data_IF_846372958461
#
_entry.id   IF_846372958461
#
_cell.length_a   1.000
_cell.length_b   1.000
_cell.length_c   1.000
_cell.angle_alpha   90.00
_cell.angle_beta   90.00
_cell.angle_gamma   90.00
#
_symmetry.space_group_name_H-M   'P 1'
#
loop_
_entity.id
_entity.type
_entity.pdbx_description
1 polymer ?
#
# COMPACT_ATOMS: atom_id res chain seq x y z
N UNK A 1 20.74 -42.04 -21.36
CA UNK A 1 19.43 -41.50 -21.94
C UNK A 1 19.02 -40.38 -21.17
N UNK A 2 19.40 -39.17 -21.15
CA UNK A 2 19.69 -38.00 -22.46
C UNK A 2 18.55 -37.38 -21.49
N UNK A 3 18.57 -36.51 -21.01
CA UNK A 3 18.71 -34.91 -21.87
C UNK A 3 17.78 -33.92 -22.07
N UNK A 4 17.52 -32.53 -21.58
CA UNK A 4 18.00 -31.96 -21.23
C UNK A 4 17.30 -30.49 -20.69
N UNK A 5 17.68 -30.19 -19.31
CA UNK A 5 18.06 -28.50 -19.37
C UNK A 5 19.11 -27.59 -20.45
N UNK A 6 18.81 -26.47 -20.83
CA UNK A 6 19.95 -25.65 -21.37
C UNK A 6 18.66 -24.01 -20.44
N UNK A 7 19.58 -22.98 -20.20
CA UNK A 7 21.27 -22.74 -19.72
C UNK A 7 21.17 -21.73 -21.35
N UNK A 8 21.08 -20.85 -21.18
CA UNK A 8 21.97 -20.09 -21.26
C UNK A 8 21.90 -19.07 -19.99
N UNK A 9 23.21 -18.64 -19.25
CA UNK A 9 24.43 -18.71 -19.16
C UNK A 9 24.71 -17.06 -19.69
N UNK A 10 24.74 -15.99 -18.83
CA UNK A 10 25.85 -14.76 -19.19
C UNK A 10 26.60 -14.98 -17.66
N UNK A 11 27.43 -16.02 -17.93
CA UNK A 11 28.49 -16.16 -16.46
C UNK A 11 28.99 -14.67 -16.37
N UNK A 12 29.18 -13.80 -15.32
CA UNK A 12 30.00 -12.97 -14.76
C UNK A 12 30.00 -13.91 -13.56
N UNK A 13 31.10 -14.41 -13.25
CA UNK A 13 31.22 -14.40 -11.77
C UNK A 13 32.35 -13.64 -11.18
N UNK A 14 32.38 -12.60 -10.29
CA UNK A 14 33.25 -11.75 -9.69
C UNK A 14 33.20 -10.48 -9.71
N UNK A 15 31.53 -10.30 -8.67
CA UNK A 15 31.75 -9.44 -7.77
C UNK A 15 31.36 -9.69 -6.67
N UNK A 16 31.83 -10.69 -5.83
CA UNK A 16 32.95 -10.25 -3.83
C UNK A 16 32.48 -8.90 -4.34
N UNK A 17 30.96 -8.40 -4.02
CA UNK A 17 30.86 -7.10 -2.84
C UNK A 17 29.82 -8.04 -1.77
N UNK A 18 30.38 -7.89 -0.75
CA UNK A 18 29.79 -8.41 0.68
C UNK A 18 29.05 -7.75 0.40
N UNK A 19 27.28 -7.95 0.49
CA UNK A 19 26.60 -7.22 1.02
C UNK A 19 26.27 -7.68 2.60
N UNK A 20 27.08 -6.47 3.27
CA UNK A 20 26.58 -6.06 4.41
C UNK A 20 25.14 -6.06 4.78
N UNK A 21 24.50 -6.84 4.92
CA UNK A 21 23.35 -6.15 5.29
C UNK A 21 23.21 -5.99 6.65
N UNK A 22 24.07 -4.58 6.85
CA UNK A 22 23.27 -3.60 7.88
C UNK A 22 22.28 -3.21 7.61
N UNK A 23 21.61 -4.45 8.49
CA UNK A 23 20.60 -3.54 9.21
C UNK A 23 20.27 -2.53 10.38
N UNK A 24 20.31 -1.13 10.24
CA UNK A 24 20.88 -0.11 10.74
C UNK A 24 19.49 -0.03 11.45
N UNK A 25 19.37 -0.48 12.75
CA UNK A 25 18.38 -0.21 13.79
C UNK A 25 18.81 1.35 14.19
N UNK A 26 18.72 2.33 13.98
CA UNK A 26 18.46 3.57 14.10
C UNK A 26 17.70 4.00 14.83
N UNK A 27 17.01 3.62 16.24
CA UNK A 27 16.65 3.84 17.10
C UNK A 27 17.41 4.31 18.34
N UNK A 28 17.48 5.87 18.68
CA UNK A 28 18.05 6.67 19.72
C UNK A 28 17.44 5.58 21.20
N UNK A 29 17.44 4.96 21.53
CA UNK A 29 17.99 4.62 22.96
C UNK A 29 19.23 4.44 22.93
N UNK A 30 20.01 4.93 24.29
CA UNK A 30 21.19 4.83 24.69
C UNK A 30 21.58 3.91 25.29
N UNK A 31 20.82 2.61 25.10
CA UNK A 31 20.74 1.27 26.05
C UNK A 31 20.96 -0.21 24.48
N UNK A 32 20.48 -0.01 23.24
CA UNK A 32 20.45 -0.99 22.42
C UNK A 32 22.28 -0.53 21.35
N UNK A 33 23.14 -1.29 21.79
CA UNK A 33 24.00 -1.30 21.00
C UNK A 33 23.90 -2.10 19.61
N UNK A 34 24.02 -1.96 18.44
CA UNK A 34 23.78 -2.74 17.19
C UNK A 34 23.48 -4.08 17.11
N UNK A 35 22.86 -4.68 16.83
CA UNK A 35 23.23 -5.99 16.38
C UNK A 35 22.93 -6.35 14.54
N UNK A 36 23.88 -7.36 14.25
CA UNK A 36 23.80 -8.13 12.85
C UNK A 36 23.54 -9.20 13.03
N UNK A 37 22.48 -9.61 11.86
CA UNK A 37 21.96 -10.99 11.69
C UNK A 37 23.41 -11.66 10.62
N UNK A 38 23.99 -12.04 10.87
CA UNK A 38 25.00 -13.05 10.13
C UNK A 38 24.45 -13.96 8.98
N UNK A 39 24.83 -14.22 7.79
CA UNK A 39 24.89 -15.87 7.09
C UNK A 39 25.94 -16.00 6.85
N UNK A 40 26.51 -16.86 7.28
CA UNK A 40 27.51 -18.11 7.00
C UNK A 40 27.07 -19.52 7.83
N UNK A 41 26.58 -20.16 6.48
CA UNK A 41 26.65 -21.45 7.22
C UNK A 41 27.72 -22.65 8.10
N UNK A 42 27.26 -22.88 9.10
CA UNK A 42 28.41 -23.81 10.09
C UNK A 42 28.27 -25.13 9.83
N UNK A 43 29.13 -25.86 10.08
CA UNK A 43 28.95 -27.33 9.22
C UNK A 43 28.32 -27.97 10.43
N UNK A 44 27.14 -27.81 11.56
CA UNK A 44 26.66 -28.10 12.59
C UNK A 44 24.96 -27.39 11.96
N UNK A 45 24.69 -26.92 10.57
CA UNK A 45 23.30 -26.95 10.07
C UNK A 45 22.68 -25.33 10.17
N UNK A 46 23.97 -24.16 11.04
CA UNK A 46 23.36 -23.29 11.35
C UNK A 46 23.34 -22.21 10.18
N UNK A 47 22.37 -21.19 9.64
CA UNK A 47 22.71 -20.56 7.96
C UNK A 47 23.05 -19.33 8.85
N UNK A 48 22.28 -18.92 9.88
CA UNK A 48 22.06 -17.38 10.57
C UNK A 48 22.25 -17.53 12.02
N UNK A 49 23.15 -16.45 12.29
CA UNK A 49 23.52 -16.24 13.48
C UNK A 49 23.16 -14.74 14.34
N UNK A 50 23.20 -13.98 15.13
CA UNK A 50 23.38 -13.09 15.69
C UNK A 50 24.43 -12.15 16.23
N UNK A 51 25.02 -11.50 15.48
CA UNK A 51 26.43 -10.85 15.67
C UNK A 51 26.09 -9.45 16.45
N UNK A 52 26.95 -9.57 18.14
CA UNK A 52 26.32 -8.32 19.03
C UNK A 52 26.57 -8.16 20.43
N UNK A 53 26.57 -7.13 20.82
CA UNK A 53 26.78 -7.52 23.01
C UNK A 53 25.33 -8.10 23.11
N UNK A 54 25.13 -8.70 24.12
CA UNK A 54 24.03 -9.36 24.76
C UNK A 54 23.16 -8.49 25.30
N UNK A 55 21.63 -8.79 24.78
CA UNK A 55 20.89 -7.64 25.33
C UNK A 55 20.90 -7.25 27.06
N UNK A 56 21.00 -6.40 26.88
CA UNK A 56 21.25 -5.38 28.16
C UNK A 56 19.99 -5.26 28.43
N UNK A 57 19.01 -5.51 29.10
CA UNK A 57 17.60 -5.23 29.21
C UNK A 57 17.92 -4.25 30.81
N UNK A 58 18.41 -2.84 30.45
CA UNK A 58 18.33 -2.32 32.00
C UNK A 58 16.67 -2.04 32.37
N UNK A 59 16.75 -2.26 33.60
CA UNK A 59 15.27 -1.79 34.16
C UNK A 59 14.98 -0.74 33.86
N UNK A 60 14.00 -0.29 33.25
CA UNK A 60 13.30 0.86 33.26
C UNK A 60 12.36 1.10 34.46
N UNK A 61 12.77 1.74 35.14
CA UNK A 61 12.49 1.92 36.75
C UNK A 61 11.09 3.19 36.35
N UNK A 62 9.82 2.52 36.32
CA UNK A 62 8.90 3.58 36.26
C UNK A 62 8.17 4.38 37.14
N UNK A 63 9.20 4.39 38.50
CA UNK A 63 8.59 5.08 39.53
C UNK A 63 7.76 3.99 40.45
N UNK A 64 7.78 4.25 41.90
CA UNK A 64 6.91 3.52 42.56
C UNK A 64 5.15 3.79 42.50
N UNK A 65 4.86 2.75 42.16
CA UNK A 65 3.19 2.83 42.02
C UNK A 65 2.52 3.34 42.99
N UNK A 66 1.37 3.77 43.33
CA UNK A 66 0.89 4.64 44.55
C UNK A 66 0.59 3.37 45.12
N UNK A 67 0.77 2.69 46.33
CA UNK A 67 0.65 1.91 46.88
C UNK A 67 -0.57 1.41 47.25
N UNK A 68 -0.46 -0.01 46.23
CA UNK A 68 -1.87 -0.80 45.98
C UNK A 68 -1.49 -2.19 45.89
N UNK A 69 -0.86 -2.48 47.14
CA UNK A 69 -0.08 -3.66 47.29
C UNK A 69 -1.41 -4.53 47.48
N UNK A 70 -1.96 -6.26 46.62
CA UNK A 70 -3.33 -6.42 46.74
C UNK A 70 -4.43 -5.98 45.77
N UNK A 71 -3.85 -4.76 44.75
CA UNK A 71 -4.42 -4.75 43.95
C UNK A 71 -4.67 -5.59 42.32
N UNK A 72 -6.02 -5.55 41.69
CA UNK A 72 -5.48 -6.79 40.85
C UNK A 72 -6.64 -5.83 39.89
N UNK A 73 -6.31 -6.37 38.69
CA UNK A 73 -6.78 -5.30 37.02
C UNK A 73 -7.34 -6.39 36.32
N UNK A 74 -8.33 -6.37 35.71
CA UNK A 74 -8.55 -7.49 34.65
C UNK A 74 -7.91 -6.95 33.20
N UNK A 75 -7.13 -7.73 32.98
CA UNK A 75 -6.39 -7.46 31.48
C UNK A 75 -7.72 -7.71 30.44
N UNK A 76 -8.10 -6.61 29.27
CA UNK A 76 -8.84 -6.90 28.30
C UNK A 76 -8.04 -6.29 26.78
N UNK A 77 -8.25 -6.33 26.08
CA UNK A 77 -7.68 -5.76 24.79
C UNK A 77 -8.52 -5.40 23.85
N UNK A 78 -8.46 -4.18 23.28
CA UNK A 78 -9.30 -3.34 22.45
C UNK A 78 -9.73 -4.76 21.15
N UNK A 79 -11.09 -4.11 20.40
CA UNK A 79 -11.28 -4.83 19.32
C UNK A 79 -10.79 -4.03 18.30
N UNK A 80 -10.05 -4.89 17.14
CA UNK A 80 -9.75 -5.93 16.83
C UNK A 80 -9.02 -7.02 17.69
N UNK A 81 -7.90 -6.36 18.54
CA UNK A 81 -7.31 -7.66 19.02
C UNK A 81 -8.14 -7.92 20.29
N UNK A 82 -7.22 -9.34 19.90
CA UNK A 82 -7.72 -10.52 21.34
C UNK A 82 -6.71 -11.24 22.60
N UNK A 83 -7.50 -11.30 23.31
CA UNK A 83 -6.70 -11.43 24.22
C UNK A 83 -5.86 -13.19 24.45
N UNK A 84 -4.41 -13.45 24.28
CA UNK A 84 -3.81 -14.31 23.69
C UNK A 84 -3.44 -14.48 25.76
N UNK A 85 -3.09 -15.73 26.43
CA UNK A 85 -1.91 -16.22 27.52
C UNK A 85 -3.05 -16.06 28.61
N UNK A 86 -1.85 -15.93 29.71
CA UNK A 86 -2.54 -16.28 30.88
C UNK A 86 -1.69 -15.62 32.08
N UNK A 87 -2.19 -15.20 33.36
CA UNK A 87 -1.54 -14.87 34.66
C UNK A 87 -0.46 -15.99 34.84
N UNK A 88 0.29 -15.46 35.98
CA UNK A 88 0.80 -16.43 36.93
C UNK A 88 -0.26 -17.87 37.41
N UNK A 89 -1.58 -17.23 37.91
CA UNK A 89 -2.69 -18.12 38.24
C UNK A 89 -3.78 -18.56 37.29
N UNK A 90 -3.22 -18.72 36.08
CA UNK A 90 -3.77 -19.21 35.01
C UNK A 90 -5.39 -18.14 34.85
N UNK A 91 -5.56 -17.19 35.70
CA UNK A 91 -6.58 -16.13 34.82
C UNK A 91 -6.01 -14.93 34.06
N UNK A 92 -7.00 -14.16 33.98
CA UNK A 92 -6.85 -12.53 32.69
C UNK A 92 -6.52 -11.41 33.73
N UNK A 93 -5.98 -11.93 35.16
CA UNK A 93 -6.51 -10.79 36.00
C UNK A 93 -4.43 -10.72 36.39
N UNK A 94 -4.29 -9.25 36.52
CA UNK A 94 -2.76 -8.70 36.40
C UNK A 94 -3.41 -8.47 38.51
N UNK A 95 -2.34 -9.06 38.99
CA UNK A 95 -1.90 -8.84 40.23
C UNK A 95 -0.52 -8.27 40.91
N UNK A 96 -0.72 -7.05 41.53
CA UNK A 96 0.64 -6.47 41.91
C UNK A 96 0.90 -7.07 43.13
N UNK A 97 2.31 -7.97 42.68
CA UNK A 97 2.94 -9.13 43.79
C UNK A 97 3.75 -8.08 45.07
N UNK A 98 3.52 -8.44 46.28
CA UNK A 98 4.30 -8.76 47.66
C UNK A 98 5.72 -7.94 47.22
N UNK A 99 6.34 -7.73 46.46
CA UNK A 99 7.94 -7.28 46.02
C UNK A 99 7.31 -6.05 45.25
N UNK A 100 6.26 -5.70 45.25
CA UNK A 100 5.89 -4.34 44.21
C UNK A 100 6.19 -4.53 42.79
N UNK A 101 6.20 -5.54 42.11
CA UNK A 101 5.78 -6.03 40.75
C UNK A 101 4.57 -6.99 40.49
N UNK A 102 3.78 -6.20 38.75
CA UNK A 102 2.99 -6.91 38.42
C UNK A 102 3.16 -8.45 37.75
N UNK A 103 2.40 -9.19 38.11
CA UNK A 103 1.89 -10.45 37.26
C UNK A 103 1.32 -10.48 36.15
N UNK A 104 1.85 -10.25 35.42
CA UNK A 104 1.34 -10.31 34.09
C UNK A 104 1.25 -11.53 33.22
N UNK A 105 2.01 -12.47 34.01
CA UNK A 105 2.25 -13.87 33.18
C UNK A 105 2.71 -13.90 31.64
N UNK A 106 2.05 -14.80 30.75
CA UNK A 106 1.81 -14.62 29.33
C UNK A 106 0.67 -13.74 28.74
N UNK A 107 -0.12 -13.33 29.51
CA UNK A 107 -1.29 -12.08 28.93
C UNK A 107 -0.39 -11.11 27.85
N UNK A 108 -1.29 -11.21 26.78
CA UNK A 108 -0.67 -10.09 25.70
C UNK A 108 -1.82 -9.91 24.90
N UNK A 109 -2.07 -8.98 24.02
CA UNK A 109 -2.98 -8.40 22.97
C UNK A 109 -2.11 -9.07 21.48
N UNK A 110 -3.14 -10.36 20.90
CA UNK A 110 -2.63 -10.31 19.48
C UNK A 110 -3.62 -9.77 18.67
N UNK A 111 -3.39 -9.37 17.63
CA UNK A 111 -4.56 -9.04 16.60
C UNK A 111 -3.61 -8.84 15.06
N UNK A 112 -4.34 -8.06 14.13
CA UNK A 112 -4.49 -8.21 12.98
C UNK A 112 -3.10 -7.02 12.69
N UNK A 113 -2.11 -7.20 12.31
CA UNK A 113 -1.08 -6.46 11.30
C UNK A 113 -0.96 -6.23 10.12
N UNK A 114 0.01 -5.21 9.54
CA UNK A 114 0.05 -4.61 8.28
C UNK A 114 0.90 -5.70 7.43
N UNK A 115 0.46 -5.53 6.31
CA UNK A 115 1.49 -6.44 4.98
C UNK A 115 2.78 -5.79 4.95
N UNK A 116 3.72 -6.05 5.09
CA UNK A 116 5.03 -5.94 4.76
C UNK A 116 5.00 -5.18 3.35
N UNK A 117 5.15 -3.80 3.06
CA UNK A 117 5.11 -2.86 2.03
C UNK A 117 6.07 -4.04 0.47
N UNK A 118 7.30 -4.11 1.57
CA UNK A 118 8.28 -4.73 0.41
C UNK A 118 9.62 -3.58 0.10
N UNK A 119 10.36 -3.76 -0.65
CA UNK A 119 11.46 -2.85 -1.61
C UNK A 119 10.78 -1.81 -3.00
N UNK A 120 10.98 -0.84 -2.94
CA UNK A 120 10.89 -0.10 -4.05
C UNK A 120 11.86 -0.57 -5.12
N UNK A 121 11.40 -0.43 -6.49
CA UNK A 121 12.53 -0.60 -7.58
C UNK A 121 13.76 0.42 -7.08
N UNK A 122 14.96 0.17 -7.41
CA UNK A 122 15.93 1.06 -6.69
C UNK A 122 15.86 1.59 -5.93
N UNK A 123 15.30 1.41 -4.76
CA UNK A 123 15.22 2.18 -3.72
C UNK A 123 15.56 1.52 -2.46
N UNK A 124 15.18 2.18 -1.18
CA UNK A 124 14.94 1.58 0.06
C UNK A 124 13.46 2.06 0.80
N UNK A 125 13.79 0.85 2.02
CA UNK A 125 12.49 0.91 2.94
C UNK A 125 13.47 1.21 4.29
N UNK A 126 12.78 2.03 4.80
CA UNK A 126 13.58 1.74 6.46
C UNK A 126 11.65 1.56 7.54
N UNK A 127 11.39 0.12 8.15
CA UNK A 127 10.70 -0.36 8.64
C UNK A 127 11.30 -1.13 9.74
N UNK A 128 10.68 -1.15 10.83
CA UNK A 128 10.86 -1.41 12.26
C UNK A 128 10.05 -2.77 12.82
N UNK A 129 8.65 -2.12 12.46
CA UNK A 129 7.17 -3.12 12.66
C UNK A 129 6.07 -2.89 11.64
N UNK A 130 5.53 -4.25 11.71
CA UNK A 130 4.47 -3.77 10.92
C UNK A 130 2.88 -4.03 11.98
N UNK A 131 3.05 -3.63 13.37
CA UNK A 131 1.87 -3.11 14.18
C UNK A 131 1.08 -2.25 14.10
N UNK A 132 0.06 -2.15 14.59
CA UNK A 132 -0.78 -0.89 14.35
C UNK A 132 0.31 0.26 15.06
N UNK A 133 0.02 1.36 14.51
CA UNK A 133 0.78 2.87 14.33
C UNK A 133 2.40 2.78 13.88
N UNK A 134 3.07 1.56 13.22
CA UNK A 134 4.35 1.78 12.62
C UNK A 134 4.33 2.61 11.57
N UNK A 135 5.32 2.89 11.16
CA UNK A 135 5.55 3.92 9.89
C UNK A 135 6.69 2.86 8.86
N UNK A 136 6.46 2.81 7.50
CA UNK A 136 7.72 2.33 6.74
C UNK A 136 7.86 3.97 5.87
N UNK A 137 9.20 4.33 5.47
CA UNK A 137 10.08 5.49 4.81
C UNK A 137 10.66 4.66 3.65
N UNK A 138 10.19 5.38 2.88
CA UNK A 138 10.96 5.22 1.74
C UNK A 138 11.75 5.80 0.69
N UNK A 139 12.70 5.52 0.20
CA UNK A 139 13.84 6.30 -0.32
C UNK A 139 13.98 6.31 -1.58
N UNK A 140 14.05 6.74 -2.61
CA UNK A 140 15.14 6.67 -4.32
C UNK A 140 16.37 6.73 -4.40
N UNK A 141 17.23 5.67 -4.84
CA UNK A 141 18.10 5.90 -5.08
C UNK A 141 18.94 6.57 -6.65
N UNK A 142 18.07 6.50 -7.47
CA UNK A 142 17.81 7.14 -8.48
C UNK A 142 18.07 8.95 -8.20
N UNK A 143 19.01 9.50 -8.72
CA UNK A 143 19.03 11.25 -8.74
C UNK A 143 18.24 11.70 -9.33
N UNK A 144 16.95 12.79 -8.71
CA UNK A 144 16.05 13.04 -9.06
C UNK A 144 14.83 12.10 -9.13
N UNK A 145 14.73 11.70 -8.46
CA UNK A 145 13.86 10.47 -8.11
C UNK A 145 13.63 10.42 -6.96
N UNK A 146 12.14 10.47 -6.83
CA UNK A 146 11.70 10.63 -4.74
C UNK A 146 10.27 9.91 -5.01
N UNK A 147 10.01 9.44 -4.02
CA UNK A 147 9.09 8.30 -3.60
C UNK A 147 7.76 9.41 -4.01
N UNK A 148 6.79 8.53 -4.66
CA UNK A 148 5.08 9.22 -4.78
C UNK A 148 3.84 9.00 -4.45
N UNK A 149 2.88 8.69 -3.47
CA UNK A 149 2.60 10.98 -3.63
C UNK A 149 3.57 11.16 -2.03
N UNK A 150 4.34 10.11 -1.00
CA UNK A 150 4.62 10.35 0.06
C UNK A 150 5.57 9.28 -0.15
N UNK A 151 6.62 9.85 0.85
CA UNK A 151 7.73 8.89 1.68
C UNK A 151 7.36 8.23 2.54
N UNK A 152 6.13 7.91 2.91
CA UNK A 152 5.86 7.55 4.24
C UNK A 152 4.60 6.57 4.31
N UNK A 153 4.35 5.73 4.85
CA UNK A 153 2.98 4.83 4.66
C UNK A 153 3.18 4.32 6.35
N UNK A 154 1.43 4.58 6.52
CA UNK A 154 1.49 4.11 8.13
C UNK A 154 0.88 3.06 8.47
N UNK A 155 0.94 1.92 9.18
CA UNK A 155 -0.32 0.92 9.54
C UNK A 155 -0.97 1.52 10.70
N UNK A 156 -2.56 1.37 10.00
CA UNK A 156 -3.83 1.94 10.78
C UNK A 156 -4.48 0.48 10.19
N UNK A 157 -5.57 0.71 11.37
CA UNK A 157 -6.53 -0.55 11.38
C UNK A 157 -8.24 -0.10 10.37
N UNK A 158 -8.59 -0.29 10.15
CA UNK A 158 -9.95 -0.10 8.99
C UNK A 158 -9.90 0.62 8.15
N UNK A 159 -8.78 -0.16 7.00
CA UNK A 159 -8.71 0.33 5.80
C UNK A 159 -9.38 -0.63 5.33
N UNK A 160 -10.12 -0.32 3.98
CA UNK A 160 -10.68 -1.26 3.18
C UNK A 160 -10.17 -2.45 2.48
N UNK A 161 -8.69 -2.10 1.83
CA UNK A 161 -7.88 -3.26 1.77
C UNK A 161 -6.95 -3.59 2.65
N UNK A 162 -5.86 -4.56 2.80
CA UNK A 162 -5.43 -4.99 3.26
C UNK A 162 -4.10 -4.59 2.78
N UNK A 163 -4.33 -4.81 1.46
CA UNK A 163 -2.96 -4.66 0.38
C UNK A 163 -3.58 -3.74 -1.08
N UNK A 164 -3.28 -2.43 -0.73
CA UNK A 164 -3.94 -1.93 -2.47
C UNK A 164 -2.84 -1.90 -3.48
N UNK A 165 -3.31 -3.01 -4.59
CA UNK A 165 -2.80 -2.96 -5.61
C UNK A 165 -3.01 -2.64 -6.79
N UNK A 166 -2.20 -1.97 -7.75
CA UNK A 166 -2.82 -1.67 -9.30
C UNK A 166 -3.76 -2.33 -9.62
N UNK A 167 -4.99 -2.12 -10.31
CA UNK A 167 -5.96 -2.76 -10.59
C UNK A 167 -5.84 -3.46 -12.00
N UNK A 168 -4.08 -2.92 -12.71
CA UNK A 168 -3.99 -3.23 -13.42
C UNK A 168 -4.35 -2.53 -15.53
N UNK A 169 -4.83 -1.66 -14.46
CA UNK A 169 -4.75 -0.56 -16.44
C UNK A 169 -3.88 -0.01 -17.01
N UNK A 170 -2.97 0.18 -16.25
CA UNK A 170 -1.35 0.34 -16.40
C UNK A 170 -0.51 -0.99 -16.90
N UNK A 171 -0.78 -2.42 -16.67
CA UNK A 171 -0.07 -3.08 -16.83
C UNK A 171 -0.56 -3.82 -18.19
N UNK A 172 -1.96 -3.40 -18.79
CA UNK A 172 -2.28 -3.97 -20.06
C UNK A 172 -3.57 -5.09 -19.15
N UNK A 173 -4.14 -5.82 -18.05
CA UNK A 173 -4.59 -6.63 -17.40
C UNK A 173 -5.68 -6.37 -18.02
N UNK A 174 -6.51 -5.01 -17.71
CA UNK A 174 -7.94 -4.52 -18.41
C UNK A 174 -7.61 -4.44 -19.61
N UNK A 175 -8.64 -5.25 -20.78
CA UNK A 175 -8.54 -5.54 -22.29
C UNK A 175 -8.70 -4.10 -23.18
N UNK A 176 -7.97 -4.06 -24.09
CA UNK A 176 -8.57 -2.64 -24.74
C UNK A 176 -10.21 -2.42 -25.21
N UNK A 177 -10.95 -3.60 -25.57
CA UNK A 177 -12.10 -3.35 -25.75
C UNK A 177 -13.16 -3.35 -24.34
N UNK A 178 -12.43 -3.08 -23.02
CA UNK A 178 -13.07 -2.65 -22.26
C UNK A 178 -12.66 -1.05 -22.02
N UNK A 179 -12.46 0.00 -22.93
CA UNK A 179 -12.62 1.18 -22.97
C UNK A 179 -13.00 1.89 -23.89
N UNK A 180 -13.98 2.91 -23.46
CA UNK A 180 -14.99 3.47 -24.79
C UNK A 180 -15.40 4.94 -24.19
N UNK A 181 -15.15 5.87 -25.00
CA UNK A 181 -15.48 6.98 -25.06
C UNK A 181 -16.59 7.57 -25.61
N UNK A 182 -16.54 8.94 -25.71
CA UNK A 182 -18.30 9.59 -26.36
C UNK A 182 -18.02 10.56 -28.26
N UNK A 183 -16.42 10.03 -28.92
CA UNK A 183 -16.39 10.79 -29.80
C UNK A 183 -17.02 9.74 -30.65
N UNK A 184 -17.32 10.58 -31.42
CA UNK A 184 -18.20 10.48 -32.87
C UNK A 184 -17.33 9.77 -33.93
N UNK A 185 -15.63 10.18 -33.47
CA UNK A 185 -14.64 9.44 -34.65
C UNK A 185 -13.70 9.30 -33.99
N UNK A 186 -12.24 8.33 -34.36
CA UNK A 186 -11.65 8.06 -33.49
C UNK A 186 -10.15 9.12 -33.69
N UNK A 187 -9.44 9.62 -32.16
CA UNK A 187 -8.60 10.15 -32.46
C UNK A 187 -7.42 9.44 -32.46
N UNK A 188 -6.96 9.39 -33.65
CA UNK A 188 -5.74 8.14 -33.92
C UNK A 188 -4.19 8.53 -32.65
N UNK A 189 -3.92 7.34 -32.55
CA UNK A 189 -2.94 7.42 -31.31
C UNK A 189 -3.37 8.14 -30.01
N UNK A 190 -4.34 8.19 -29.48
CA UNK A 190 -5.18 8.95 -28.77
C UNK A 190 -7.07 8.05 -27.94
N UNK A 191 -6.26 6.75 -28.54
CA UNK A 191 -7.67 5.95 -28.76
C UNK A 191 -7.69 5.86 -27.08
N UNK A 192 -9.30 5.19 -26.48
CA UNK A 192 -10.06 5.09 -25.41
C UNK A 192 -8.73 4.28 -24.51
N UNK A 193 -8.52 3.49 -24.94
CA UNK A 193 -7.69 2.25 -24.13
C UNK A 193 -5.99 2.93 -24.14
N UNK A 194 -5.77 3.91 -24.92
CA UNK A 194 -4.12 4.69 -24.52
C UNK A 194 -4.10 5.72 -23.24
N UNK A 195 -5.63 5.68 -22.66
CA UNK A 195 -5.50 6.49 -21.40
C UNK A 195 -4.86 6.13 -19.95
N UNK A 196 -4.15 4.66 -20.30
CA UNK A 196 -3.37 4.40 -19.51
C UNK A 196 -2.41 5.07 -18.85
N UNK A 197 -1.82 5.05 -17.64
CA UNK A 197 -0.50 5.48 -17.18
C UNK A 197 0.44 5.39 -17.90
N UNK A 198 1.05 3.80 -18.25
CA UNK A 198 1.87 3.79 -19.24
C UNK A 198 2.14 3.81 -20.59
N UNK A 199 0.71 4.67 -21.01
CA UNK A 199 0.97 4.29 -22.67
C UNK A 199 0.48 5.96 -22.97
N UNK A 200 0.34 6.43 -24.40
CA UNK A 200 0.13 7.94 -24.59
C UNK A 200 -0.48 8.89 -23.97
N UNK A 201 -1.56 8.37 -23.71
CA UNK A 201 -2.75 8.88 -23.39
C UNK A 201 -4.12 8.67 -24.13
N UNK A 202 -5.10 8.91 -23.98
CA UNK A 202 -6.45 9.76 -24.13
C UNK A 202 -6.82 11.25 -23.88
N UNK A 203 -7.17 11.48 -25.40
CA UNK A 203 -7.62 12.80 -25.73
C UNK A 203 -9.01 12.92 -26.33
N UNK A 204 -10.48 13.18 -25.35
CA UNK A 204 -11.89 13.49 -26.22
C UNK A 204 -11.73 14.65 -27.30
N UNK A 205 -13.12 14.21 -28.07
CA UNK A 205 -13.58 15.04 -29.12
C UNK A 205 -14.06 16.52 -28.18
N UNK A 206 -13.89 17.53 -28.43
CA UNK A 206 -14.79 18.70 -28.31
C UNK A 206 -16.20 18.96 -28.40
N UNK A 207 -16.86 17.84 -27.38
CA UNK A 207 -18.14 18.08 -27.13
C UNK A 207 -18.38 18.24 -25.63
N UNK A 208 -20.52 18.29 -25.76
CA UNK A 208 -20.84 18.70 -24.65
C UNK A 208 -20.89 17.94 -23.59
N UNK A 209 -20.71 16.80 -23.82
CA UNK A 209 -20.24 16.15 -22.42
C UNK A 209 -19.13 15.02 -22.78
N UNK A 210 -17.77 15.45 -22.16
CA UNK A 210 -16.66 14.77 -22.53
C UNK A 210 -16.74 13.72 -21.85
N UNK A 211 -16.50 11.81 -21.96
CA UNK A 211 -16.22 11.30 -21.20
C UNK A 211 -15.42 9.78 -21.81
N UNK A 212 -14.73 9.43 -20.55
CA UNK A 212 -14.19 7.93 -20.77
C UNK A 212 -14.79 6.79 -19.86
N UNK A 213 -14.91 5.76 -20.28
CA UNK A 213 -15.42 4.32 -19.79
C UNK A 213 -14.77 3.25 -19.71
N UNK A 214 -14.91 2.65 -18.55
CA UNK A 214 -13.91 1.57 -18.07
C UNK A 214 -14.90 0.65 -17.54
N UNK A 215 -14.78 -0.54 -18.38
CA UNK A 215 -15.07 -1.98 -17.53
C UNK A 215 -13.60 -2.61 -17.04
N UNK A 216 -14.01 -2.87 -15.51
CA UNK A 216 -12.63 -3.40 -15.04
C UNK A 216 -13.04 -4.67 -15.13
N UNK A 217 -13.52 -5.68 -15.83
CA UNK A 217 -13.60 -7.11 -15.57
C UNK A 217 -14.18 -7.39 -14.50
N UNK A 218 -14.28 -7.56 -13.29
CA UNK A 218 -13.77 -7.62 -12.25
C UNK A 218 -14.86 -6.24 -10.99
N UNK A 219 -15.00 -6.58 -9.88
CA UNK A 219 -15.81 -5.74 -8.82
C UNK A 219 -14.27 -5.90 -8.16
N UNK A 220 -13.86 -4.40 -7.92
CA UNK A 220 -12.88 -4.11 -6.90
C UNK A 220 -13.51 -2.92 -6.02
N UNK A 221 -12.55 -2.64 -5.13
CA UNK A 221 -12.71 -1.74 -3.86
C UNK A 221 -11.84 -1.02 -4.00
N UNK A 222 -11.91 0.08 -4.70
CA UNK A 222 -10.77 1.21 -5.41
C UNK A 222 -10.71 1.77 -3.97
N UNK A 223 -9.43 1.79 -3.55
CA UNK A 223 -8.39 3.34 -2.80
C UNK A 223 -8.29 4.34 -3.29
N UNK A 224 -7.36 4.53 -4.22
CA UNK A 224 -6.93 5.57 -4.96
C UNK A 224 -7.19 5.56 -6.11
N UNK A 225 -6.91 6.99 -6.94
CA UNK A 225 -7.14 7.15 -8.35
C UNK A 225 -5.56 8.47 -8.51
N UNK A 226 -4.94 7.84 -9.90
CA UNK A 226 -3.34 8.73 -10.35
C UNK A 226 -4.38 8.49 -11.21
N UNK A 227 -3.34 10.30 -12.04
CA UNK A 227 -4.14 10.90 -13.30
C UNK A 227 -2.78 11.38 -13.39
N UNK A 228 -2.45 11.53 -14.91
CA UNK A 228 -1.19 12.75 -15.64
C UNK A 228 -1.97 13.59 -16.64
N UNK A 229 -1.92 14.75 -16.93
CA UNK A 229 -2.26 14.75 -18.59
C UNK A 229 -1.19 14.53 -19.62
N UNK A 230 -1.28 14.56 -20.77
CA UNK A 230 -0.15 14.14 -21.85
C UNK A 230 0.49 15.26 -22.92
N UNK A 231 1.55 15.41 -22.61
CA UNK A 231 2.75 16.27 -22.94
C UNK A 231 4.08 15.52 -23.57
N UNK A 232 3.80 14.45 -24.10
CA UNK A 232 4.33 13.83 -25.25
C UNK A 232 4.76 14.82 -26.56
N UNK A 233 5.81 13.77 -26.93
CA UNK A 233 5.71 14.38 -28.77
C UNK A 233 4.58 14.05 -29.90
N UNK A 234 3.62 13.95 -29.62
CA UNK A 234 2.20 13.81 -30.13
C UNK A 234 1.77 14.94 -30.72
N UNK A 235 0.91 14.72 -31.39
CA UNK A 235 0.40 16.43 -31.99
C UNK A 235 -1.12 16.80 -31.29
N UNK A 236 -1.55 16.18 -30.35
CA UNK A 236 -2.20 16.72 -28.94
C UNK A 236 -1.53 16.60 -27.49
N UNK A 237 -1.86 17.63 -27.23
CA UNK A 237 -1.09 18.11 -25.57
C UNK A 237 -2.39 18.91 -24.96
N UNK A 238 -2.55 18.17 -23.39
CA UNK A 238 -3.25 18.57 -23.01
C UNK A 238 -4.01 17.95 -21.57
N UNK A 239 -4.38 18.71 -20.37
CA UNK A 239 -4.85 18.01 -19.33
C UNK A 239 -5.99 17.85 -18.83
N UNK A 240 -7.12 17.42 -18.21
CA UNK A 240 -8.08 17.56 -16.93
C UNK A 240 -8.04 18.75 -15.78
N UNK A 241 -8.80 19.68 -15.71
CA UNK A 241 -8.45 20.50 -14.43
C UNK A 241 -9.07 19.75 -13.86
N UNK A 242 -10.75 19.33 -13.82
CA UNK A 242 -11.84 18.79 -13.30
C UNK A 242 -12.46 18.17 -14.09
N UNK A 243 -12.68 16.82 -13.07
CA UNK A 243 -13.43 15.79 -13.63
C UNK A 243 -14.37 15.46 -12.26
N UNK A 244 -15.50 15.05 -13.02
CA UNK A 244 -16.52 14.17 -11.97
C UNK A 244 -16.16 12.23 -12.52
N UNK A 245 -15.94 11.60 -11.54
CA UNK A 245 -16.37 9.93 -11.14
C UNK A 245 -17.55 9.71 -11.06
N UNK A 246 -17.86 8.69 -11.67
CA UNK A 246 -19.32 8.15 -11.83
C UNK A 246 -19.13 6.26 -11.93
N UNK A 247 -19.58 6.14 -11.24
CA UNK A 247 -19.22 4.39 -11.44
C UNK A 247 -20.79 3.57 -10.91
N UNK A 248 -20.48 2.49 -11.04
CA UNK A 248 -21.86 1.55 -11.52
C UNK A 248 -20.74 -0.25 -11.27
N UNK A 249 -22.09 -0.89 -10.16
CA UNK A 249 -21.50 -2.38 -9.90
C UNK A 249 -21.91 -3.47 -11.28
N UNK A 250 -22.52 -3.26 -11.45
CA UNK A 250 -23.59 -4.25 -12.89
C UNK A 250 -24.15 -3.43 -13.90
N UNK A 251 -23.74 -4.37 -14.71
CA UNK A 251 -24.14 -3.31 -16.01
C UNK A 251 -25.29 -2.68 -16.31
N UNK A 252 -26.93 -3.24 -15.94
CA UNK A 252 -27.84 -2.62 -16.03
C UNK A 252 -28.22 -1.95 -14.85
N UNK A 253 -27.31 -1.33 -13.66
CA UNK A 253 -27.43 -0.18 -12.94
C UNK A 253 -27.31 1.07 -13.69
N UNK A 254 -27.85 1.98 -13.16
CA UNK A 254 -27.43 3.37 -13.73
C UNK A 254 -26.14 3.69 -13.02
N UNK A 255 -25.27 4.90 -13.66
CA UNK A 255 -24.89 5.03 -12.76
C UNK A 255 -24.54 6.11 -11.71
N UNK A 256 -23.65 5.82 -10.74
CA UNK A 256 -23.96 6.79 -9.40
C UNK A 256 -22.87 7.98 -9.38
N UNK A 257 -22.97 9.23 -8.61
CA UNK A 257 -21.52 9.82 -8.91
C UNK A 257 -21.44 9.83 -7.97
N UNK A 258 -19.86 9.69 -7.76
CA UNK A 258 -18.73 9.72 -6.43
C UNK A 258 -19.01 11.21 -6.20
N UNK A 259 -19.25 11.23 -4.51
CA UNK A 259 -19.38 12.88 -3.93
C UNK A 259 -18.41 13.93 -3.88
N UNK A 260 -17.23 13.53 -4.75
CA UNK A 260 -15.94 14.67 -4.97
C UNK A 260 -15.72 15.06 -6.13
N UNK A 261 -15.65 15.95 -6.83
CA UNK A 261 -15.00 16.43 -8.14
C UNK A 261 -13.35 16.54 -7.61
N UNK A 262 -13.05 16.27 -8.67
CA UNK A 262 -11.43 16.30 -8.95
C UNK A 262 -10.80 17.58 -9.24
N UNK A 263 -9.85 18.17 -8.62
CA UNK A 263 -9.02 18.75 -9.33
C UNK A 263 -7.68 19.03 -9.16
N UNK A 264 -6.97 19.83 -10.39
CA UNK A 264 -5.90 19.54 -10.36
C UNK A 264 -5.28 21.16 -11.38
N UNK A 265 -4.35 21.16 -10.72
CA UNK A 265 -3.63 22.52 -10.71
C UNK A 265 -3.22 22.62 -12.39
N UNK A 266 -3.49 23.93 -12.90
CA UNK A 266 -2.85 24.00 -14.23
C UNK A 266 -1.36 24.12 -14.39
N UNK A 267 -0.66 23.95 -15.92
CA UNK A 267 0.41 23.79 -16.01
C UNK A 267 1.03 23.01 -16.66
N UNK A 268 2.20 22.02 -15.56
CA UNK A 268 2.96 20.99 -16.32
C UNK A 268 1.65 19.72 -16.51
N UNK A 269 1.12 19.55 -17.75
CA UNK A 269 0.72 18.13 -18.31
C UNK A 269 1.16 17.32 -18.10
N UNK A 270 2.61 16.79 -17.72
CA UNK A 270 2.98 15.57 -17.16
C UNK A 270 3.26 15.67 -16.11
N UNK A 271 2.71 16.60 -15.01
CA UNK A 271 2.65 16.04 -13.48
C UNK A 271 1.55 15.27 -13.13
N UNK A 272 2.01 13.82 -12.02
CA UNK A 272 1.16 13.35 -12.09
C UNK A 272 0.32 13.52 -10.39
N UNK A 273 -0.87 13.42 -10.32
CA UNK A 273 -1.93 13.93 -9.63
C UNK A 273 -2.30 12.59 -8.59
N UNK A 274 -2.38 12.64 -7.37
CA UNK A 274 -3.12 11.55 -6.83
C UNK A 274 -4.01 11.60 -5.99
N UNK A 275 -5.43 10.89 -5.88
CA UNK A 275 -5.94 10.99 -5.20
C UNK A 275 -6.85 9.82 -4.21
N UNK A 276 -6.70 10.04 -2.60
CA UNK A 276 -7.58 9.16 -2.20
C UNK A 276 -9.20 9.14 -2.19
N UNK A 277 -9.86 8.00 -2.46
CA UNK A 277 -10.91 7.64 -2.27
C UNK A 277 -11.94 7.45 -1.33
N UNK A 278 -12.14 8.66 -0.39
CA UNK A 278 -12.86 8.50 0.76
C UNK A 278 -14.19 8.78 0.78
N UNK A 279 -15.22 8.15 0.73
CA UNK A 279 -15.28 6.71 0.83
C UNK A 279 -14.47 5.56 -0.22
N UNK A 280 -14.23 4.80 0.30
CA UNK A 280 -13.06 3.73 -0.96
C UNK A 280 -14.59 2.90 -1.62
N UNK A 281 -14.35 3.08 -3.34
CA UNK A 281 -15.48 3.08 -3.72
C UNK A 281 -15.67 1.25 -4.26
N UNK A 282 -16.40 0.92 -3.98
CA UNK A 282 -16.65 -0.23 -4.69
C UNK A 282 -17.73 -0.58 -5.64
N UNK A 283 -16.61 -0.54 -7.11
CA UNK A 283 -17.13 -0.82 -8.51
C UNK A 283 -16.66 -1.55 -9.20
N UNK A 284 -16.91 -1.85 -10.37
CA UNK A 284 -16.55 -2.72 -11.67
C UNK A 284 -16.17 -1.49 -12.66
N UNK A 285 -17.69 -1.03 -13.20
CA UNK A 285 -17.69 0.26 -14.74
C UNK A 285 -17.32 1.16 -13.81
N UNK A 286 -16.92 2.44 -14.32
CA UNK A 286 -15.70 3.55 -14.20
C UNK A 286 -16.28 4.24 -15.44
N UNK A 287 -16.19 5.72 -15.64
CA UNK A 287 -16.99 6.72 -16.20
C UNK A 287 -16.29 8.19 -15.51
N UNK A 288 -14.93 8.33 -16.21
CA UNK A 288 -14.73 9.83 -16.08
C UNK A 288 -15.43 10.49 -17.16
N UNK A 289 -16.13 11.60 -16.23
CA UNK A 289 -16.49 12.76 -16.87
C UNK A 289 -15.80 13.97 -16.78
N UNK A 290 -14.89 14.47 -17.67
CA UNK A 290 -14.60 15.78 -17.85
C UNK A 290 -15.22 17.05 -17.75
N UNK A 291 -15.05 17.95 -16.76
CA UNK A 291 -15.76 19.17 -16.82
C UNK A 291 -14.72 20.04 -17.32
N UNK A 292 -14.02 20.77 -16.84
CA UNK A 292 -12.67 21.61 -17.12
C UNK A 292 -11.65 20.84 -17.74
N UNK A 293 -10.53 21.60 -18.91
CA UNK A 293 -9.40 20.99 -19.26
C UNK A 293 -8.81 22.22 -19.57
N UNK A 294 -6.96 21.89 -19.58
CA UNK A 294 -6.73 23.03 -20.27
C UNK A 294 -5.93 22.59 -21.58
N UNK A 295 -6.02 23.03 -22.75
CA UNK A 295 -6.07 22.97 -24.16
C UNK A 295 -6.60 22.29 -24.77
N UNK A 296 -6.63 20.65 -23.98
CA UNK A 296 -7.18 19.66 -24.78
C UNK A 296 -7.70 18.45 -23.87
N UNK A 297 -8.71 17.97 -23.92
CA UNK A 297 -9.43 17.42 -22.57
C UNK A 297 -8.54 15.54 -22.52
N UNK A 298 -7.28 16.00 -22.02
CA UNK A 298 -6.39 14.53 -22.25
C UNK A 298 -5.95 13.94 -20.97
N UNK A 299 -6.11 12.50 -20.75
CA UNK A 299 -5.93 12.18 -19.60
C UNK A 299 -4.70 11.05 -19.84
N UNK A 300 -4.33 10.70 -18.87
CA UNK A 300 -3.17 9.56 -18.55
C UNK A 300 -3.95 8.85 -17.03
N UNK A 301 -4.53 7.64 -16.52
CA UNK A 301 -5.01 7.50 -15.68
C UNK A 301 -4.63 5.56 -14.76
N UNK A 302 -4.14 5.51 -13.59
CA UNK A 302 -4.48 4.08 -13.05
C UNK A 302 -5.28 4.34 -11.85
N UNK A 303 -5.43 3.28 -11.16
CA UNK A 303 -6.37 2.90 -10.27
C UNK A 303 -5.87 2.03 -9.47
N UNK A 304 -5.79 2.32 -7.84
CA UNK A 304 -5.34 1.05 -6.75
C UNK A 304 -6.22 0.26 -5.95
N UNK A 305 -6.25 -0.41 -5.63
CA UNK A 305 -7.58 -1.09 -5.01
C UNK A 305 -7.65 -2.34 -4.53
N UNK A 306 -8.15 -3.48 -3.91
CA UNK A 306 -8.00 -4.58 -3.84
C UNK A 306 -9.40 -5.45 -4.43
N UNK A 307 -9.79 -6.65 -4.95
CA UNK A 307 -10.57 -7.38 -5.55
C UNK A 307 -11.97 -7.38 -4.34
N UNK A 308 -12.93 -6.70 -4.82
CA UNK A 308 -13.85 -6.75 -3.79
C UNK A 308 -14.82 -8.32 -3.71
N UNK A 309 -14.91 -8.29 -1.92
CA UNK A 309 -15.72 -9.79 -1.84
C UNK A 309 -16.95 -9.91 -2.69
N UNK A 310 -17.19 -10.88 -3.10
CA UNK A 310 -18.46 -11.95 -3.41
C UNK A 310 -19.39 -11.51 -2.89
N UNK A 311 -19.48 -10.82 -1.64
CA UNK A 311 -21.00 -11.20 -0.85
C UNK A 311 -20.91 -9.86 0.23
N UNK A 312 -21.73 -8.74 0.66
CA UNK A 312 -21.83 -7.88 1.61
C UNK A 312 -21.80 -8.51 2.92
N UNK A 313 -22.15 -10.48 3.22
CA UNK A 313 -22.39 -10.99 4.40
C UNK A 313 -20.35 -11.43 4.33
N UNK A 314 -19.73 -11.31 3.65
CA UNK A 314 -18.22 -11.54 3.80
C UNK A 314 -17.44 -10.04 4.02
N UNK A 315 -18.34 -8.70 4.52
CA UNK A 315 -17.45 -7.78 5.11
C UNK A 315 -17.87 -8.38 6.69
N UNK A 316 -16.93 -9.37 6.67
CA UNK A 316 -17.17 -9.90 8.27
C UNK A 316 -15.40 -8.35 8.11
N UNK A 317 -15.78 -7.23 8.61
CA UNK A 317 -14.83 -6.16 8.61
C UNK A 317 -13.13 -7.27 9.41
N UNK A 318 -12.20 -6.65 8.40
CA UNK A 318 -10.92 -7.01 8.66
C UNK A 318 -10.41 -7.14 10.13
N UNK A 319 -11.18 -6.55 10.83
CA UNK A 319 -11.15 -6.46 12.46
C UNK A 319 -11.14 -7.70 13.10
N UNK A 320 -11.68 -8.75 12.35
CA UNK A 320 -11.98 -10.21 13.12
C UNK A 320 -11.51 -11.35 12.35
N UNK A 321 -10.26 -11.30 11.54
CA UNK A 321 -9.96 -12.04 11.17
C UNK A 321 -8.32 -11.90 11.33
#
# INVERSE_FOLDING_TARGET
MDVMYRLFAVNKIDQMINIKKELIIASSSLLSSFRQCIYDPQEDGRDYWLSGPEIDCPLVDCGPPPSLAGSAFTFSCRPPYSLIGKSSYDDRTIRCNVDGNWDLGDLRCEGPVCVDPGFPDDGQVQLESVEEGAQAKFTCNRAGYKPFPSDTINCTLGTACVLAEDVGISSGFIPDGAFADNSDSTTWGYEPHKARLSSTGWCGSKDAFIFLSIDLQRVYTLTTLRMAGVAGSGHLRGHVTKMQLFYKVQYSQNYDTYPVEFETPSGNHNAMHQFELNPPLRARYILLGVTEYEQNPCIRFDMQGCLAPLSVAHEIPSHLQ
#
